data_IF_498373252852
#
_entry.id   IF_498373252852
#
_cell.length_a   1.000
_cell.length_b   1.000
_cell.length_c   1.000
_cell.angle_alpha   90.00
_cell.angle_beta   90.00
_cell.angle_gamma   90.00
#
_symmetry.space_group_name_H-M   'P 1'
#
loop_
_entity.id
_entity.type
_entity.pdbx_description
1 polymer ?
#
# COMPACT_ATOMS: atom_id res chain seq x y z
N UNK A 1 15.85 -15.49 -7.65
CA UNK A 1 15.51 -13.75 -7.90
C UNK A 1 14.54 -13.74 -8.93
N UNK A 2 13.51 -12.51 -8.50
CA UNK A 2 12.26 -12.42 -9.87
C UNK A 2 12.67 -11.47 -10.70
N UNK A 3 13.17 -11.35 -11.84
CA UNK A 3 13.77 -10.86 -12.47
C UNK A 3 12.56 -10.00 -13.38
N UNK A 4 12.80 -8.76 -13.05
CA UNK A 4 11.79 -7.51 -13.33
C UNK A 4 11.18 -7.83 -14.90
N UNK A 5 10.00 -7.49 -15.30
CA UNK A 5 10.01 -7.51 -16.95
C UNK A 5 10.26 -6.26 -18.02
N UNK A 6 10.81 -6.48 -19.11
CA UNK A 6 11.21 -5.34 -20.04
C UNK A 6 10.12 -4.29 -19.92
N UNK A 7 10.14 -3.37 -19.94
CA UNK A 7 9.44 -2.16 -19.95
C UNK A 7 10.17 -0.71 -19.41
N UNK A 8 9.34 0.30 -19.66
CA UNK A 8 9.95 1.55 -18.49
C UNK A 8 9.51 2.15 -17.19
N UNK A 9 10.17 2.19 -16.80
CA UNK A 9 10.28 2.27 -15.04
C UNK A 9 10.26 3.32 -14.61
N UNK A 10 9.34 4.24 -13.75
CA UNK A 10 10.03 5.17 -12.87
C UNK A 10 10.97 4.22 -11.72
N UNK A 11 11.59 4.85 -11.81
CA UNK A 11 12.99 4.12 -10.70
C UNK A 11 13.48 5.23 -9.62
N UNK A 12 14.34 4.73 -8.93
CA UNK A 12 15.81 5.93 -8.16
C UNK A 12 16.66 5.48 -8.49
N UNK A 13 17.58 6.46 -8.08
CA UNK A 13 19.08 6.15 -8.22
C UNK A 13 19.94 6.61 -6.93
N UNK A 14 20.76 6.06 -6.42
CA UNK A 14 21.62 6.78 -5.43
C UNK A 14 22.99 6.70 -6.45
N UNK A 15 23.48 7.90 -5.78
CA UNK A 15 24.74 8.39 -6.36
C UNK A 15 25.09 9.41 -5.20
N UNK A 16 26.79 8.48 -4.82
CA UNK A 16 27.31 8.87 -3.35
C UNK A 16 26.53 9.20 -2.37
N UNK A 17 25.65 8.15 -2.04
CA UNK A 17 24.49 8.34 -0.51
C UNK A 17 23.78 9.55 -1.48
N UNK A 18 23.11 9.61 -2.23
CA UNK A 18 22.44 10.99 -2.26
C UNK A 18 21.45 10.14 -3.32
N UNK A 19 19.98 10.45 -3.18
CA UNK A 19 18.77 9.62 -4.11
C UNK A 19 18.05 10.52 -4.82
N UNK A 20 18.36 10.30 -6.35
CA UNK A 20 17.27 10.95 -7.41
C UNK A 20 16.81 9.97 -7.82
N UNK A 21 14.98 10.83 -8.18
CA UNK A 21 14.30 10.18 -8.82
C UNK A 21 14.79 9.90 -10.42
N UNK A 22 14.21 8.97 -11.00
CA UNK A 22 14.84 8.66 -12.19
C UNK A 22 13.83 8.02 -12.80
N UNK A 23 14.23 7.90 -14.73
CA UNK A 23 13.87 7.13 -15.22
C UNK A 23 14.57 5.92 -16.11
N UNK A 24 14.00 4.77 -16.00
CA UNK A 24 14.92 3.75 -16.58
C UNK A 24 14.35 2.74 -17.37
N UNK A 25 15.11 2.33 -18.75
CA UNK A 25 14.05 1.62 -19.53
C UNK A 25 14.97 0.12 -19.47
N UNK A 26 14.86 -0.82 -19.10
CA UNK A 26 14.64 -2.17 -19.13
C UNK A 26 14.55 -3.20 -19.88
N UNK A 27 14.81 -3.62 -21.40
CA UNK A 27 15.09 -4.17 -22.34
C UNK A 27 16.17 -4.71 -23.10
N UNK A 28 15.73 -5.68 -24.19
CA UNK A 28 16.98 -5.85 -25.00
C UNK A 28 17.10 -5.11 -26.21
N UNK A 29 18.61 -4.62 -26.38
CA UNK A 29 18.94 -4.02 -27.69
C UNK A 29 19.11 -5.13 -28.65
N UNK A 30 18.15 -5.09 -29.69
CA UNK A 30 18.69 -5.92 -30.75
C UNK A 30 19.95 -6.06 -32.05
N UNK A 31 20.45 -4.54 -31.37
CA UNK A 31 21.56 -4.14 -32.36
C UNK A 31 22.97 -4.76 -32.19
N UNK A 32 23.04 -5.79 -31.54
CA UNK A 32 24.42 -6.16 -31.36
C UNK A 32 24.12 -7.68 -30.42
N UNK A 33 23.82 -8.80 -31.87
CA UNK A 33 24.61 -10.47 -31.88
C UNK A 33 24.40 -10.94 -30.35
N UNK A 34 23.16 -10.91 -29.72
CA UNK A 34 23.27 -11.55 -28.48
C UNK A 34 22.11 -11.21 -27.87
N UNK A 35 21.03 -11.48 -27.02
CA UNK A 35 20.16 -10.98 -26.40
C UNK A 35 20.75 -10.99 -24.69
N UNK A 36 21.06 -9.65 -24.80
CA UNK A 36 21.57 -9.45 -23.33
C UNK A 36 21.16 -7.73 -23.00
N UNK A 37 19.76 -8.24 -22.01
CA UNK A 37 19.34 -7.18 -21.42
C UNK A 37 20.05 -6.02 -20.72
N UNK A 38 19.83 -4.71 -21.09
CA UNK A 38 20.35 -3.26 -20.28
C UNK A 38 19.43 -2.59 -19.99
N UNK A 39 19.90 -2.17 -19.07
CA UNK A 39 19.20 -1.15 -17.89
C UNK A 39 19.74 0.52 -18.59
N UNK A 40 19.12 1.03 -19.06
CA UNK A 40 19.22 2.67 -19.66
C UNK A 40 18.37 4.01 -18.35
N UNK A 41 19.51 4.63 -17.72
CA UNK A 41 18.87 5.02 -16.62
C UNK A 41 18.64 6.44 -16.67
N UNK A 42 17.92 7.29 -16.75
CA UNK A 42 17.92 8.59 -16.74
C UNK A 42 17.81 9.49 -15.78
N UNK A 43 19.01 9.67 -14.69
CA UNK A 43 18.54 10.73 -13.43
C UNK A 43 18.49 11.87 -13.82
N UNK A 44 17.09 12.39 -13.13
CA UNK A 44 16.58 13.78 -12.97
C UNK A 44 17.18 14.80 -12.15
N UNK A 45 17.76 15.93 -12.86
CA UNK A 45 18.43 16.86 -11.83
C UNK A 45 19.53 16.61 -11.83
N UNK A 46 20.30 15.28 -12.11
CA UNK A 46 21.56 14.77 -11.61
C UNK A 46 22.23 15.43 -12.70
N UNK A 47 23.54 16.82 -12.52
CA UNK A 47 24.60 16.95 -13.35
C UNK A 47 26.00 16.74 -13.46
N UNK A 48 26.13 15.88 -12.86
CA UNK A 48 27.27 15.61 -12.52
C UNK A 48 28.16 14.32 -13.38
N UNK A 49 29.12 14.01 -13.64
CA UNK A 49 30.13 12.99 -14.09
C UNK A 49 29.69 11.54 -13.01
N UNK A 50 29.26 10.31 -13.56
CA UNK A 50 29.52 8.89 -13.00
C UNK A 50 30.17 8.27 -13.52
N UNK A 51 31.02 8.52 -13.99
CA UNK A 51 32.36 7.65 -14.40
C UNK A 51 33.10 7.61 -13.25
N UNK A 52 33.24 6.35 -12.83
CA UNK A 52 34.33 5.91 -11.65
C UNK A 52 33.35 5.48 -10.52
N UNK A 53 32.09 6.11 -10.08
CA UNK A 53 31.15 5.95 -9.27
C UNK A 53 30.35 4.91 -8.60
N UNK A 54 29.73 4.30 -8.02
CA UNK A 54 29.30 3.67 -7.56
C UNK A 54 27.53 4.34 -8.06
N UNK A 55 26.68 3.09 -8.86
CA UNK A 55 25.55 3.59 -8.83
C UNK A 55 24.45 2.72 -8.52
N UNK A 56 23.50 3.38 -7.51
CA UNK A 56 22.63 2.04 -7.39
C UNK A 56 21.33 2.48 -7.99
N UNK A 57 20.28 1.12 -8.54
CA UNK A 57 19.38 1.88 -9.42
C UNK A 57 18.05 0.93 -8.88
N UNK A 58 17.24 1.26 -8.25
CA UNK A 58 15.95 0.53 -7.98
C UNK A 58 14.61 1.19 -8.50
N UNK A 59 14.29 -0.43 -9.38
CA UNK A 59 12.80 -0.04 -9.99
C UNK A 59 11.86 0.18 -9.17
N UNK A 60 11.16 1.17 -9.29
CA UNK A 60 10.20 1.28 -8.07
C UNK A 60 8.68 1.27 -8.87
N UNK A 61 8.30 1.68 -10.25
CA UNK A 61 7.37 0.91 -10.94
C UNK A 61 7.28 1.06 -12.52
N UNK A 62 6.57 -0.21 -13.08
CA UNK A 62 6.62 0.09 -14.24
C UNK A 62 5.60 0.88 -14.90
N UNK A 63 5.91 1.71 -15.55
CA UNK A 63 5.26 2.73 -16.23
C UNK A 63 4.43 2.67 -17.62
N UNK A 64 5.06 1.66 -18.52
CA UNK A 64 5.22 1.42 -19.66
C UNK A 64 5.47 -0.28 -19.86
N UNK A 65 5.22 -0.58 -21.01
CA UNK A 65 5.95 -1.44 -21.65
C UNK A 65 6.85 -0.99 -23.06
N UNK A 66 8.05 -1.54 -23.27
CA UNK A 66 8.56 -1.06 -24.62
C UNK A 66 8.14 -0.45 -25.75
N UNK A 67 8.35 0.17 -26.60
CA UNK A 67 7.39 0.11 -27.98
C UNK A 67 8.75 1.19 -28.52
N UNK A 68 8.42 0.56 -30.24
CA UNK A 68 8.96 0.98 -31.47
C UNK A 68 8.35 2.54 -31.60
N UNK A 69 9.53 3.60 -31.80
CA UNK A 69 9.14 4.88 -32.78
C UNK A 69 9.06 5.14 -33.62
N UNK A 70 8.86 5.74 -34.68
CA UNK A 70 8.83 5.80 -36.38
C UNK A 70 9.90 6.87 -36.45
N UNK A 71 9.80 7.81 -35.61
CA UNK A 71 11.07 8.64 -35.67
C UNK A 71 11.12 9.77 -34.07
N UNK A 72 12.63 10.09 -33.98
CA UNK A 72 12.91 10.46 -32.98
C UNK A 72 12.35 11.33 -32.27
N UNK A 73 11.66 12.61 -32.53
CA UNK A 73 10.63 13.30 -32.50
C UNK A 73 9.33 12.15 -32.00
N UNK A 74 8.87 11.55 -32.16
CA UNK A 74 8.08 10.22 -31.39
C UNK A 74 8.61 9.96 -30.04
N UNK A 75 10.16 9.45 -30.24
CA UNK A 75 10.36 9.10 -28.93
C UNK A 75 10.43 9.80 -28.16
N UNK A 76 11.27 11.61 -28.31
CA UNK A 76 11.42 12.53 -27.10
C UNK A 76 10.05 12.84 -26.71
N UNK A 77 8.34 13.13 -27.61
CA UNK A 77 7.47 13.29 -26.74
C UNK A 77 7.48 12.35 -25.65
N UNK A 78 7.17 11.27 -25.99
CA UNK A 78 7.05 10.02 -25.18
C UNK A 78 8.01 10.44 -24.27
N UNK A 79 9.35 10.43 -23.94
CA UNK A 79 9.86 10.52 -22.96
C UNK A 79 9.66 11.82 -21.81
N UNK A 80 9.50 12.68 -22.54
CA UNK A 80 8.91 14.06 -22.12
C UNK A 80 7.52 13.66 -21.40
N UNK A 81 6.96 13.03 -21.72
CA UNK A 81 5.23 12.14 -20.86
C UNK A 81 5.63 11.55 -19.67
N UNK A 82 6.78 10.71 -20.01
CA UNK A 82 6.83 9.19 -19.05
C UNK A 82 7.28 10.79 -18.00
N UNK A 83 8.47 11.12 -17.90
CA UNK A 83 9.35 11.99 -17.24
C UNK A 83 8.07 13.21 -16.47
N UNK A 84 7.02 13.46 -17.33
CA UNK A 84 5.34 14.31 -16.41
C UNK A 84 4.87 13.38 -15.57
N UNK A 85 4.52 12.31 -16.41
CA UNK A 85 3.86 11.65 -15.45
C UNK A 85 5.10 10.65 -14.09
N UNK A 86 5.92 10.49 -14.22
CA UNK A 86 7.25 10.64 -12.94
C UNK A 86 6.53 11.46 -12.30
N UNK A 87 6.52 12.85 -12.70
CA UNK A 87 6.67 14.13 -11.35
C UNK A 87 5.43 14.14 -10.83
N UNK A 88 4.31 13.72 -11.76
CA UNK A 88 3.41 13.87 -11.26
C UNK A 88 3.08 12.65 -10.06
N UNK A 89 3.69 11.55 -10.04
CA UNK A 89 3.56 10.40 -9.06
C UNK A 89 3.99 10.74 -8.00
N UNK A 90 5.09 11.74 -8.14
CA UNK A 90 5.97 11.84 -7.01
C UNK A 90 5.31 12.90 -6.11
N UNK A 91 4.77 14.00 -6.88
CA UNK A 91 4.30 15.23 -6.57
C UNK A 91 2.86 14.54 -5.78
N UNK A 92 1.92 13.84 -6.26
CA UNK A 92 0.80 12.84 -5.36
C UNK A 92 1.22 12.78 -4.17
N UNK A 93 1.72 13.17 -3.43
CA UNK A 93 1.23 13.13 -1.92
C UNK A 93 -0.29 12.47 -1.39
N UNK A 94 -0.36 11.33 -1.78
CA UNK A 94 -1.63 11.02 -1.19
C UNK A 94 -2.06 11.75 -0.19
N UNK A 95 -2.66 12.73 -0.10
CA UNK A 95 -4.10 13.31 0.35
C UNK A 95 -4.78 12.06 1.00
N UNK A 96 -4.87 12.44 2.41
CA UNK A 96 -6.09 11.33 2.94
C UNK A 96 -7.74 12.24 2.77
N UNK A 97 -8.35 11.73 1.76
CA UNK A 97 -9.65 11.73 1.44
C UNK A 97 -10.81 11.09 2.59
N UNK A 98 -10.71 11.36 2.93
CA UNK A 98 -11.68 10.54 4.40
C UNK A 98 -13.31 10.73 3.57
N UNK A 99 -13.84 11.34 2.96
CA UNK A 99 -15.08 11.35 2.22
C UNK A 99 -15.00 10.19 1.45
N UNK A 100 -13.61 10.07 1.19
CA UNK A 100 -13.39 8.50 0.01
C UNK A 100 -14.46 7.55 0.13
N UNK A 101 -15.26 6.62 0.03
CA UNK A 101 -15.77 5.66 0.40
C UNK A 101 -15.09 4.42 0.28
N UNK A 102 -14.18 4.08 -0.75
CA UNK A 102 -13.35 3.20 -1.25
C UNK A 102 -12.45 3.43 -2.40
N UNK A 103 -10.97 2.88 -2.83
CA UNK A 103 -10.05 3.18 -3.85
C UNK A 103 -10.06 0.95 -4.30
N UNK A 104 -10.65 0.57 -5.25
CA UNK A 104 -10.06 -0.16 -6.07
C UNK A 104 -9.75 -0.12 -6.98
N UNK A 105 -9.04 -1.61 -7.82
CA UNK A 105 -8.18 -1.56 -9.10
C UNK A 105 -9.76 -1.04 -10.15
N UNK A 106 -10.65 -1.66 -10.22
CA UNK A 106 -12.36 -2.30 -10.93
C UNK A 106 -13.49 -2.33 -10.49
N UNK A 107 -14.14 -1.31 -10.49
CA UNK A 107 -15.74 -2.25 -9.74
C UNK A 107 -16.57 -3.24 -10.96
N UNK A 108 -16.44 -2.95 -11.85
CA UNK A 108 -17.25 -3.73 -13.10
C UNK A 108 -16.68 -5.20 -12.66
N UNK A 109 -15.64 -5.87 -11.90
CA UNK A 109 -14.63 -6.97 -11.08
C UNK A 109 -16.09 -7.51 -10.14
N UNK A 110 -17.02 -6.49 -9.79
CA UNK A 110 -18.13 -6.59 -8.21
C UNK A 110 -18.97 -7.98 -8.30
N UNK A 111 -19.25 -8.08 -9.56
CA UNK A 111 -20.49 -9.24 -9.64
C UNK A 111 -19.42 -11.08 -10.34
N UNK A 112 -18.71 -10.49 -10.74
CA UNK A 112 -17.11 -12.14 -10.64
C UNK A 112 -17.26 -12.15 -8.86
N UNK A 113 -16.79 -11.36 -8.49
CA UNK A 113 -16.29 -11.25 -6.84
C UNK A 113 -17.13 -11.53 -6.02
N UNK A 114 -18.82 -11.19 -6.29
CA UNK A 114 -19.69 -12.00 -5.51
C UNK A 114 -19.65 -13.42 -5.44
N UNK A 115 -19.62 -14.11 -7.01
CA UNK A 115 -19.98 -15.19 -6.85
C UNK A 115 -18.77 -16.26 -6.18
N UNK A 116 -17.82 -15.70 -6.27
CA UNK A 116 -16.36 -16.10 -5.87
C UNK A 116 -16.41 -16.21 -4.24
N UNK A 117 -16.93 -15.20 -3.70
CA UNK A 117 -17.47 -15.04 -2.31
C UNK A 117 -18.64 -16.38 -1.76
N UNK A 118 -19.83 -16.50 -2.39
CA UNK A 118 -20.75 -17.17 -2.50
C UNK A 118 -20.22 -18.65 -2.19
N UNK A 119 -19.37 -19.22 -3.37
CA UNK A 119 -18.21 -20.45 -2.78
C UNK A 119 -17.49 -20.63 -2.06
N UNK A 120 -17.08 -19.07 -1.95
CA UNK A 120 -16.16 -19.59 -0.53
C UNK A 120 -16.62 -19.65 0.89
N UNK A 121 -18.16 -19.10 0.91
CA UNK A 121 -18.81 -19.44 2.06
C UNK A 121 -19.23 -20.88 2.40
N UNK A 122 -19.14 -21.51 0.85
CA UNK A 122 -19.81 -22.67 1.59
C UNK A 122 -18.21 -24.27 2.42
N UNK A 123 -16.90 -23.22 1.71
CA UNK A 123 -16.05 -23.81 2.14
C UNK A 123 -15.11 -23.28 3.41
N UNK A 124 -16.07 -22.35 3.94
CA UNK A 124 -15.85 -21.61 5.06
C UNK A 124 -17.00 -21.56 6.20
N UNK A 125 -17.22 -23.36 6.81
CA UNK A 125 -18.29 -23.36 7.53
C UNK A 125 -18.44 -23.39 8.79
N UNK A 126 -16.99 -23.04 9.64
CA UNK A 126 -17.00 -22.32 10.69
C UNK A 126 -16.87 -21.39 10.98
N UNK A 127 -16.79 -20.16 10.41
CA UNK A 127 -16.76 -18.83 10.07
C UNK A 127 -18.41 -18.43 9.25
N UNK A 128 -18.83 -19.46 8.93
CA UNK A 128 -20.49 -19.13 8.61
C UNK A 128 -21.50 -19.40 9.85
N UNK A 129 -20.87 -20.41 10.65
CA UNK A 129 -21.21 -20.59 11.78
C UNK A 129 -22.07 -19.55 12.84
N UNK A 130 -20.58 -19.07 13.15
CA UNK A 130 -20.38 -17.88 14.25
C UNK A 130 -21.20 -17.00 13.28
N UNK A 131 -21.57 -16.69 12.14
CA UNK A 131 -22.04 -15.51 11.42
C UNK A 131 -23.57 -15.94 11.79
N UNK A 132 -23.99 -17.10 11.41
CA UNK A 132 -25.08 -17.78 11.91
C UNK A 132 -25.62 -17.31 13.12
N UNK A 133 -24.71 -17.85 14.08
CA UNK A 133 -24.95 -17.91 15.78
C UNK A 133 -25.09 -16.64 16.51
N UNK A 134 -24.35 -15.56 16.30
CA UNK A 134 -23.36 -14.32 16.86
C UNK A 134 -24.35 -12.82 15.65
N UNK A 135 -24.63 -13.14 14.36
CA UNK A 135 -24.74 -12.22 13.67
C UNK A 135 -26.33 -11.65 14.51
N UNK A 136 -27.24 -11.99 14.73
CA UNK A 136 -28.41 -11.80 15.17
C UNK A 136 -28.37 -11.25 16.25
N UNK A 137 -27.54 -11.26 17.30
CA UNK A 137 -26.92 -10.66 18.60
C UNK A 137 -26.11 -9.26 18.46
N UNK A 138 -25.43 -9.52 17.32
CA UNK A 138 -24.71 -8.28 16.91
C UNK A 138 -23.69 -7.98 18.14
N UNK A 139 -22.94 -8.63 18.57
CA UNK A 139 -21.70 -8.74 19.36
C UNK A 139 -20.81 -7.36 19.31
N UNK A 140 -20.11 -7.27 17.90
CA UNK A 140 -19.49 -6.12 18.02
C UNK A 140 -20.43 -4.70 17.13
N UNK A 141 -21.43 -4.58 17.47
CA UNK A 141 -21.63 -3.53 17.26
C UNK A 141 -21.69 -1.99 17.78
N UNK A 142 -21.50 -0.99 17.18
CA UNK A 142 -20.46 0.01 17.41
C UNK A 142 -18.62 0.19 17.59
N UNK A 143 -18.51 -1.34 17.35
CA UNK A 143 -16.89 -1.26 17.46
C UNK A 143 -16.77 -1.25 15.82
N UNK A 144 -15.39 -0.29 16.08
CA UNK A 144 -14.42 -0.07 14.86
C UNK A 144 -13.66 -1.11 14.59
N UNK A 145 -13.94 -1.44 13.37
CA UNK A 145 -12.71 -2.66 13.00
C UNK A 145 -12.07 -2.39 11.87
N UNK A 146 -10.32 -2.30 11.86
CA UNK A 146 -9.71 -2.00 11.14
C UNK A 146 -8.95 -3.34 10.34
N UNK A 147 -8.46 -3.93 9.15
CA UNK A 147 -7.84 -4.92 8.47
C UNK A 147 -6.99 -4.63 7.65
N UNK A 148 -5.58 -5.17 7.98
CA UNK A 148 -4.98 -5.19 6.88
C UNK A 148 -4.38 -6.30 6.83
N UNK A 149 -4.94 -6.98 5.95
CA UNK A 149 -4.87 -8.55 5.65
C UNK A 149 -5.65 -8.86 3.85
N UNK A 150 -4.63 -9.49 3.73
CA UNK A 150 -4.64 -10.02 2.04
C UNK A 150 -5.87 -10.20 1.89
N UNK A 151 -6.75 -9.13 0.68
CA UNK A 151 -7.64 -8.85 -0.04
C UNK A 151 -7.98 -9.91 -0.69
N UNK A 152 -8.54 -11.22 -0.53
CA UNK A 152 -8.54 -12.05 -1.09
C UNK A 152 -10.19 -12.65 -0.52
N UNK A 153 -10.68 -13.54 -1.32
CA UNK A 153 -12.04 -14.13 -1.34
C UNK A 153 -12.32 -14.39 -0.11
N UNK A 154 -11.47 -15.52 0.45
CA UNK A 154 -11.65 -15.69 1.76
C UNK A 154 -11.81 -14.46 2.87
N UNK A 155 -10.89 -13.39 2.90
CA UNK A 155 -11.00 -12.41 3.60
C UNK A 155 -12.43 -11.52 3.21
N UNK A 156 -12.69 -11.52 2.32
CA UNK A 156 -13.96 -10.88 1.76
C UNK A 156 -15.28 -11.81 2.47
N UNK A 157 -15.26 -12.78 2.69
CA UNK A 157 -15.98 -13.78 4.09
C UNK A 157 -16.14 -13.53 5.55
N UNK A 158 -14.81 -13.21 5.68
CA UNK A 158 -14.71 -13.10 7.37
C UNK A 158 -14.66 -11.10 7.21
N UNK A 159 -15.07 -9.92 6.36
CA UNK A 159 -15.08 -8.66 6.51
C UNK A 159 -16.59 -8.84 6.44
N UNK A 160 -16.96 -9.54 5.37
CA UNK A 160 -18.83 -9.64 5.88
C UNK A 160 -19.22 -10.04 7.16
N UNK A 161 -18.53 -11.03 7.88
CA UNK A 161 -18.75 -11.58 9.20
C UNK A 161 -18.98 -10.51 10.06
N UNK A 162 -17.84 -9.95 9.95
CA UNK A 162 -17.61 -8.47 10.61
C UNK A 162 -18.87 -7.58 11.38
N UNK A 163 -18.75 -7.72 9.67
CA UNK A 163 -20.36 -6.61 9.11
C UNK A 163 -21.89 -7.00 10.25
N UNK A 164 -22.04 -8.37 9.61
CA UNK A 164 -22.82 -9.11 10.02
C UNK A 164 -23.26 -9.11 11.75
N UNK A 165 -21.85 -9.34 12.10
CA UNK A 165 -21.83 -9.44 13.84
C UNK A 165 -21.54 -7.62 14.33
N UNK A 166 -22.05 -6.66 13.39
CA UNK A 166 -22.36 -5.17 13.74
C UNK A 166 -21.10 -4.03 14.07
N UNK A 167 -19.88 -4.65 13.38
CA UNK A 167 -19.24 -3.89 13.46
C UNK A 167 -19.06 -2.99 12.31
N UNK A 168 -18.19 -1.54 12.73
CA UNK A 168 -17.86 -0.74 11.49
C UNK A 168 -16.20 -0.93 11.09
N UNK A 169 -16.32 -1.57 9.85
CA UNK A 169 -14.94 -2.13 9.12
C UNK A 169 -14.22 -1.14 7.91
N UNK A 170 -12.86 -1.11 8.17
CA UNK A 170 -12.02 -0.79 7.08
C UNK A 170 -10.91 -1.51 6.91
N UNK A 171 -10.94 -1.89 4.93
CA UNK A 171 -10.26 -2.75 5.25
C UNK A 171 -8.93 -2.35 4.40
N UNK A 172 -7.61 -2.56 4.51
CA UNK A 172 -6.43 -2.71 2.94
C UNK A 172 -5.63 -3.81 2.99
N UNK A 173 -4.97 -3.80 2.14
CA UNK A 173 -4.03 -5.32 2.03
C UNK A 173 -3.03 -5.36 2.78
N UNK A 174 -2.47 -5.89 3.31
CA UNK A 174 -1.04 -6.37 3.99
C UNK A 174 0.03 -6.41 2.56
N UNK A 175 0.00 -6.67 1.46
CA UNK A 175 0.87 -6.83 0.68
C UNK A 175 0.50 -6.56 -0.73
N UNK A 176 1.78 -5.71 -1.28
CA UNK A 176 1.37 -4.95 -2.60
C UNK A 176 0.25 -6.10 -3.82
N UNK A 177 1.15 -7.13 -3.71
CA UNK A 177 0.16 -8.18 -4.75
C UNK A 177 -0.36 -9.33 -4.25
N UNK A 178 -1.08 -9.23 -3.12
CA UNK A 178 -1.75 -10.48 -2.67
C UNK A 178 -3.46 -9.83 -2.78
N UNK A 179 -3.71 -8.69 -3.44
CA UNK A 179 -5.59 -8.37 -3.42
C UNK A 179 -6.05 -9.11 -4.95
N UNK A 180 -7.08 -9.48 -4.61
CA UNK A 180 -7.74 -9.93 -5.61
C UNK A 180 -8.90 -9.40 -5.75
N UNK A 181 -8.55 -8.19 -6.80
CA UNK A 181 -9.00 -7.34 -7.75
C UNK A 181 -10.37 -7.22 -7.54
N UNK A 182 -11.33 -8.87 -7.75
CA UNK A 182 -12.50 -8.95 -7.81
C UNK A 182 -13.56 -9.07 -6.45
N UNK A 183 -12.06 -9.67 -5.08
CA UNK A 183 -13.00 -9.22 -4.30
C UNK A 183 -13.03 -8.34 -3.33
N UNK A 184 -12.11 -7.14 -3.65
CA UNK A 184 -11.68 -6.11 -3.30
C UNK A 184 -12.97 -4.93 -4.27
N UNK A 185 -13.42 -5.49 -5.14
CA UNK A 185 -14.63 -4.95 -5.75
C UNK A 185 -16.02 -5.58 -5.35
N UNK A 186 -16.10 -6.10 -5.18
CA UNK A 186 -17.18 -7.18 -4.15
C UNK A 186 -17.71 -6.56 -2.86
N UNK A 187 -16.80 -6.26 -2.00
CA UNK A 187 -16.70 -5.78 -0.83
C UNK A 187 -17.04 -3.81 -0.78
N UNK A 188 -16.25 -3.42 -1.79
CA UNK A 188 -16.35 -2.09 -2.00
C UNK A 188 -17.90 -2.21 -2.62
N UNK A 189 -18.86 -2.46 -3.30
CA UNK A 189 -20.46 -2.57 -3.24
C UNK A 189 -20.94 -2.67 -2.51
N UNK A 190 -20.91 -3.88 -1.45
CA UNK A 190 -21.33 -4.03 -0.52
C UNK A 190 -21.54 -2.95 0.59
N UNK A 191 -20.92 -1.98 -0.15
CA UNK A 191 -20.54 -0.49 0.91
C UNK A 191 -19.72 -0.74 1.83
N UNK A 192 -18.45 -1.64 1.82
CA UNK A 192 -17.91 -1.63 2.86
C UNK A 192 -16.34 -1.01 2.44
N UNK A 193 -15.70 0.30 3.14
CA UNK A 193 -14.44 0.61 2.71
C UNK A 193 -13.57 0.30 3.03
N UNK A 194 -13.30 -0.04 1.38
CA UNK A 194 -12.01 -1.11 0.97
C UNK A 194 -10.87 -0.23 0.11
N UNK A 195 -9.59 -0.29 0.67
CA UNK A 195 -8.18 0.51 0.31
C UNK A 195 -7.36 -0.14 -0.24
N UNK A 196 -7.40 -1.24 -1.86
CA UNK A 196 -6.83 -2.07 -2.07
C UNK A 196 -6.80 -2.45 -3.45
N UNK A 197 -5.66 -2.62 -3.69
CA UNK A 197 -5.76 -3.70 -5.25
C UNK A 197 -4.50 -4.31 -5.79
N UNK A 198 -4.20 -5.23 -7.05
CA UNK A 198 -3.27 -6.02 -7.10
C UNK A 198 -2.32 -5.16 -7.53
N UNK A 199 -0.72 -4.80 -7.52
CA UNK A 199 0.10 -3.94 -8.08
C UNK A 199 -0.07 -2.69 -7.47
N UNK A 200 -0.44 -2.40 -6.26
CA UNK A 200 0.09 -0.99 -5.79
C UNK A 200 1.81 -0.39 -5.51
N UNK A 201 1.80 0.45 -5.65
CA UNK A 201 3.25 1.26 -5.13
C UNK A 201 3.12 1.11 -3.52
N UNK A 202 4.43 1.31 -3.01
CA UNK A 202 4.93 1.51 -1.69
C UNK A 202 3.96 2.78 -1.13
N UNK A 203 4.50 3.93 -1.77
CA UNK A 203 3.17 4.94 -1.24
C UNK A 203 1.90 4.68 -1.51
N UNK A 204 0.98 4.01 -2.24
CA UNK A 204 0.04 3.64 -2.41
C UNK A 204 -0.37 2.78 -1.28
N UNK A 205 0.14 1.71 -1.46
CA UNK A 205 0.25 0.72 -0.25
C UNK A 205 0.01 1.80 1.55
N UNK A 206 1.20 2.48 1.93
CA UNK A 206 0.87 2.96 2.81
C UNK A 206 -0.06 4.11 3.09
N UNK A 207 -0.42 4.43 1.85
CA UNK A 207 -1.91 5.48 1.58
C UNK A 207 -3.02 4.53 2.57
N UNK A 208 -3.18 3.73 1.68
CA UNK A 208 -4.14 2.50 1.44
C UNK A 208 -4.50 2.05 3.53
N UNK A 209 -3.11 1.81 3.60
CA UNK A 209 -2.98 1.53 5.13
C UNK A 209 -3.48 2.72 5.84
N UNK A 210 -3.30 4.18 5.62
CA UNK A 210 -3.49 5.11 6.36
C UNK A 210 -4.66 4.96 6.81
N UNK A 211 -5.49 5.26 5.41
CA UNK A 211 -7.21 5.10 4.81
C UNK A 211 -8.11 4.46 5.68
N UNK A 212 -7.42 3.14 5.78
CA UNK A 212 -8.21 2.21 6.34
C UNK A 212 -8.12 2.29 7.90
N UNK A 213 -6.96 3.00 8.48
CA UNK A 213 -6.94 3.47 9.81
C UNK A 213 -7.46 4.38 10.07
N UNK A 214 -8.27 5.30 9.20
CA UNK A 214 -9.06 6.61 9.56
C UNK A 214 -10.23 6.33 9.55
N UNK A 215 -10.97 6.59 10.71
CA UNK A 215 -12.80 6.53 10.67
C UNK A 215 -13.31 8.06 10.47
N UNK A 216 -14.40 7.81 10.26
CA UNK A 216 -15.51 9.31 10.11
C UNK A 216 -15.37 9.79 11.90
N UNK A 217 -15.35 11.41 11.78
CA UNK A 217 -15.47 11.51 12.97
C UNK A 217 -13.94 12.30 12.92
N UNK A 218 -12.63 11.78 12.66
CA UNK A 218 -11.35 12.13 12.96
C UNK A 218 -11.18 10.89 14.13
N UNK A 219 -11.91 9.61 14.37
CA UNK A 219 -11.85 8.32 14.80
C UNK A 219 -11.01 7.12 14.46
N UNK A 220 -9.95 6.56 15.03
CA UNK A 220 -8.97 5.21 14.59
C UNK A 220 -9.74 4.03 15.03
N UNK A 221 -9.14 3.11 14.64
CA UNK A 221 -9.67 1.53 14.91
C UNK A 221 -9.84 1.31 16.39
N UNK A 222 -10.55 0.47 17.26
CA UNK A 222 -10.48 -0.31 18.05
C UNK A 222 -10.27 -1.39 18.30
N UNK A 223 -10.46 -2.29 17.13
CA UNK A 223 -9.41 -3.27 17.20
C UNK A 223 -8.67 -3.23 15.66
N UNK A 224 -8.37 -4.18 15.84
CA UNK A 224 -7.12 -4.24 14.36
C UNK A 224 -6.69 -5.82 14.33
N UNK A 225 -6.82 -6.23 12.70
CA UNK A 225 -6.75 -7.46 12.08
C UNK A 225 -5.47 -7.09 11.37
N UNK A 226 -3.92 -7.69 12.02
CA UNK A 226 -2.92 -7.27 11.00
C UNK A 226 -2.24 -8.78 10.56
N UNK A 227 -1.43 -8.05 9.18
CA UNK A 227 -0.57 -9.25 8.94
C UNK A 227 0.73 -8.61 8.82
N UNK A 228 1.51 -9.33 9.42
CA UNK A 228 2.94 -8.46 9.33
C UNK A 228 3.25 -7.01 10.21
N UNK A 229 2.39 -6.50 11.02
CA UNK A 229 2.71 -5.57 12.08
C UNK A 229 2.42 -4.06 11.54
N UNK A 230 2.27 -4.26 10.15
CA UNK A 230 2.54 -2.94 9.63
C UNK A 230 1.49 -1.86 9.88
N UNK A 231 -0.07 -2.05 10.07
CA UNK A 231 -1.03 -0.32 10.76
C UNK A 231 -0.53 -0.91 12.08
N UNK A 232 -0.12 -1.48 12.88
CA UNK A 232 0.46 -1.26 14.35
C UNK A 232 1.56 -0.59 14.36
N UNK A 233 2.55 -1.04 13.47
CA UNK A 233 3.47 -0.05 13.19
C UNK A 233 3.48 1.65 13.00
N UNK A 234 2.37 1.61 11.83
CA UNK A 234 2.00 3.37 11.53
C UNK A 234 1.46 3.45 13.22
N UNK A 235 0.46 3.04 13.66
CA UNK A 235 -0.12 3.39 15.53
C UNK A 235 0.84 4.04 16.27
N UNK A 236 2.53 3.06 16.43
CA UNK A 236 3.67 3.04 17.31
C UNK A 236 4.35 4.13 16.87
N UNK A 237 4.53 4.58 15.56
CA UNK A 237 5.46 5.59 14.98
C UNK A 237 5.01 6.46 14.99
N UNK A 238 3.88 6.89 14.66
CA UNK A 238 2.56 8.22 14.64
C UNK A 238 2.27 8.71 16.45
N UNK A 239 1.86 7.32 17.15
CA UNK A 239 2.00 7.77 18.50
C UNK A 239 3.30 8.56 19.39
N UNK A 240 4.69 8.11 18.72
CA UNK A 240 6.04 9.03 19.53
C UNK A 240 5.95 10.29 18.64
N UNK A 241 5.54 10.18 17.28
CA UNK A 241 6.02 11.50 16.48
C UNK A 241 4.70 12.51 17.06
N UNK A 242 3.93 12.64 17.03
CA UNK A 242 2.90 13.27 17.83
C UNK A 242 3.23 13.78 19.91
N UNK A 243 4.30 12.86 20.12
CA UNK A 243 4.96 13.39 21.16
C UNK A 243 5.95 14.28 20.75
N UNK A 244 6.81 13.94 20.05
CA UNK A 244 8.40 14.40 19.77
C UNK A 244 8.74 14.16 17.87
N UNK A 245 8.56 15.03 17.40
CA UNK A 245 8.21 15.21 15.67
C UNK A 245 10.02 14.70 14.87
N UNK A 246 11.05 15.21 16.31
CA UNK A 246 12.16 14.69 15.56
C UNK A 246 12.18 13.26 15.65
N UNK A 247 11.50 12.58 16.42
CA UNK A 247 11.32 10.93 15.96
C UNK A 247 11.15 10.46 14.26
N UNK A 248 10.70 11.73 13.58
CA UNK A 248 10.82 10.91 12.40
C UNK A 248 12.21 11.73 11.08
N UNK A 249 13.10 12.44 12.13
CA UNK A 249 14.14 13.35 11.13
C UNK A 249 15.68 12.20 11.75
N UNK A 250 15.12 11.23 10.87
CA UNK A 250 16.28 10.17 10.46
C UNK A 250 16.36 9.69 9.21
N UNK A 251 17.62 9.47 8.79
CA UNK A 251 18.03 9.12 7.50
C UNK A 251 17.43 7.89 7.19
N UNK A 252 16.30 7.23 6.33
CA UNK A 252 15.55 6.16 6.30
C UNK A 252 16.88 5.19 5.76
N UNK A 253 16.60 4.12 5.99
CA UNK A 253 17.54 2.61 5.72
C UNK A 253 16.72 2.08 4.29
N UNK A 254 15.84 2.51 4.14
CA UNK A 254 15.15 1.86 2.91
C UNK A 254 13.79 2.27 2.28
N UNK A 255 13.39 2.46 0.66
CA UNK A 255 12.50 3.23 0.70
C UNK A 255 11.04 3.08 0.68
N UNK A 256 10.82 1.56 1.52
CA UNK A 256 9.73 1.75 2.38
C UNK A 256 9.94 2.42 3.41
N UNK A 257 10.63 2.27 4.01
CA UNK A 257 11.15 3.45 5.41
C UNK A 257 10.88 5.01 4.88
N UNK A 258 11.46 5.20 3.91
CA UNK A 258 10.93 6.61 3.10
C UNK A 258 9.63 6.55 3.26
N UNK A 259 8.38 5.54 3.08
CA UNK A 259 7.33 5.77 2.28
C UNK A 259 6.65 6.00 3.71
N UNK A 260 7.45 5.15 4.85
CA UNK A 260 6.38 5.29 5.90
C UNK A 260 6.58 6.76 6.89
N UNK A 261 7.94 7.16 6.65
CA UNK A 261 7.97 8.45 7.33
C UNK A 261 7.36 9.17 6.33
N UNK A 262 7.39 9.62 4.82
CA UNK A 262 6.44 10.48 4.56
C UNK A 262 5.27 10.46 4.47
N UNK A 263 4.34 9.68 5.00
CA UNK A 263 3.20 9.45 5.57
C UNK A 263 2.83 9.69 6.67
N UNK A 264 3.86 9.48 8.12
CA UNK A 264 3.57 9.71 9.39
C UNK A 264 3.79 11.32 8.85
N UNK A 265 4.47 12.36 8.71
CA UNK A 265 4.72 13.75 7.97
C UNK A 265 3.55 14.25 7.79
N UNK A 266 3.14 13.58 6.58
CA UNK A 266 1.49 14.21 6.05
C UNK A 266 0.41 13.87 7.12
N UNK A 267 0.34 13.38 7.75
CA UNK A 267 -0.83 12.71 8.47
C UNK A 267 -1.00 13.98 9.76
N UNK A 268 0.35 14.00 10.45
CA UNK A 268 1.00 15.11 11.60
C UNK A 268 0.68 16.49 11.04
N UNK A 269 1.11 17.00 9.39
CA UNK A 269 0.49 18.09 9.06
C UNK A 269 -0.78 18.90 9.06
N UNK A 270 -1.74 17.72 8.99
CA UNK A 270 -2.83 17.51 8.76
C UNK A 270 -3.67 17.35 10.40
N UNK A 271 -3.63 16.65 11.14
CA UNK A 271 -4.23 15.87 12.25
C UNK A 271 -3.25 15.78 13.28
N UNK A 272 -2.96 17.10 14.18
CA UNK A 272 -1.70 16.39 14.81
C UNK A 272 -2.06 15.61 16.59
N UNK A 273 -3.51 15.18 16.72
CA UNK A 273 -3.69 14.09 17.72
C UNK A 273 -4.67 13.33 17.20
N UNK A 274 -3.82 12.68 15.77
CA UNK A 274 -5.15 11.94 15.32
C UNK A 274 -4.60 10.47 16.21
N UNK A 275 -3.01 10.05 16.22
CA UNK A 275 -3.13 8.87 16.75
C UNK A 275 -2.93 9.06 18.30
N UNK A 276 -2.73 9.82 19.25
CA UNK A 276 -3.28 9.93 20.50
C UNK A 276 -4.63 9.52 20.52
N UNK A 277 -5.67 10.42 19.68
CA UNK A 277 -7.02 9.95 20.12
C UNK A 277 -7.54 8.22 19.62
N UNK A 278 -6.32 7.59 18.41
CA UNK A 278 -6.48 6.35 17.85
C UNK A 278 -5.92 5.72 19.26
N UNK A 279 -4.95 5.75 19.82
CA UNK A 279 -4.45 4.91 20.85
C UNK A 279 -5.11 5.17 22.39
N UNK A 280 -6.15 6.15 22.40
CA UNK A 280 -6.70 6.05 23.73
C UNK A 280 -8.26 5.24 23.49
N UNK A 281 -8.69 4.85 22.55
CA UNK A 281 -9.90 3.96 21.84
C UNK A 281 -9.16 2.98 21.74
N UNK A 282 -7.94 2.75 21.44
CA UNK A 282 -8.07 0.84 20.98
C UNK A 282 -7.76 -0.02 21.93
N UNK A 283 -7.87 -1.37 21.31
CA UNK A 283 -8.16 -1.99 22.64
C UNK A 283 -7.31 -3.72 22.85
N UNK A 284 -7.09 -3.66 21.29
CA UNK A 284 -5.76 -4.68 20.76
C UNK A 284 -5.68 -4.77 19.28
N UNK A 285 -4.86 -5.78 19.09
CA UNK A 285 -4.25 -6.27 17.60
C UNK A 285 -4.53 -8.19 17.46
N UNK A 286 -5.48 -8.30 16.23
CA UNK A 286 -4.83 -9.73 16.54
C UNK A 286 -3.72 -9.73 14.93
N UNK A 287 -2.50 -10.68 15.40
CA UNK A 287 -1.57 -10.93 14.29
C UNK A 287 -1.67 -11.93 14.24
N UNK A 288 -1.46 -12.38 12.18
CA UNK A 288 -1.70 -13.58 11.64
C UNK A 288 -0.50 -14.13 11.38
N UNK A 289 0.85 -13.80 11.59
CA UNK A 289 2.42 -14.00 11.19
C UNK A 289 3.22 -14.12 12.08
N UNK A 290 3.81 -15.56 12.39
CA UNK A 290 5.11 -14.83 12.71
C UNK A 290 6.04 -14.14 12.96
N UNK A 291 5.89 -13.70 12.11
CA UNK A 291 6.86 -12.41 11.26
C UNK A 291 6.30 -11.00 12.10
N UNK A 292 5.14 -10.77 12.02
CA UNK A 292 4.08 -9.98 12.80
C UNK A 292 4.59 -9.83 14.10
N UNK A 293 3.94 -11.06 14.91
CA UNK A 293 4.52 -11.40 16.32
C UNK A 293 5.74 -10.92 16.57
N UNK A 294 7.16 -11.44 15.82
CA UNK A 294 7.90 -10.53 16.31
C UNK A 294 8.19 -9.44 16.25
N UNK A 295 7.88 -8.53 15.27
CA UNK A 295 7.97 -7.24 15.38
C UNK A 295 7.11 -6.54 16.15
N UNK A 296 5.96 -6.64 16.95
CA UNK A 296 5.23 -6.83 17.92
C UNK A 296 5.93 -6.46 19.19
N UNK A 297 7.07 -7.60 19.29
CA UNK A 297 7.34 -7.75 20.49
C UNK A 297 9.14 -6.91 20.22
N UNK A 298 9.17 -6.84 19.34
CA UNK A 298 10.80 -5.55 19.21
C UNK A 298 10.22 -4.45 19.36
N UNK A 299 9.10 -3.84 18.70
CA UNK A 299 8.41 -2.28 18.60
C UNK A 299 7.83 -2.72 21.10
N UNK A 300 7.38 -3.81 21.20
CA UNK A 300 7.57 -3.77 23.02
C UNK A 300 8.49 -3.66 23.72
N UNK A 301 9.46 -3.93 23.10
CA UNK A 301 11.25 -3.88 23.43
C UNK A 301 11.45 -2.50 23.54
N UNK A 302 11.14 -1.83 22.37
CA UNK A 302 11.17 -0.51 21.97
C UNK A 302 10.97 0.73 22.75
N UNK A 303 9.99 0.46 23.28
CA UNK A 303 9.18 1.06 24.33
C UNK A 303 8.02 2.09 23.35
#
# INVERSE_FOLDING_TARGET
SVTAADGVYYSRAEVDGTLYDAMSNLGSNPSVGGAVRHLETHIFGFGGSLYGRTLRVELVRKIRDERRFATIGELRAQIARDKEYILELKDNTMYLDLTMPYKVADMSLAEWGRKEIEIAEHEMPGLMAVRRKYGPQKPLEGVRVMGSLHMTIQTAVLIETLVELGADVRWCSCNIFSTQDHAAAAIAEAGVPVFAWKGETLPEYWWCTAMALSFPGGKGPQLIVDDGGDATLLIHKGYKAENDASTLDYEPSSYEEEEILGTLRTILAEDKDKWHRTVAEWKGVSEETTTGVHRLYQMQEAG
#
